data_IF_781334940329
#
_entry.id   IF_781334940329
#
_cell.length_a   1.000
_cell.length_b   1.000
_cell.length_c   1.000
_cell.angle_alpha   90.00
_cell.angle_beta   90.00
_cell.angle_gamma   90.00
#
_symmetry.space_group_name_H-M   'P 1'
#
loop_
_entity.id
_entity.type
_entity.pdbx_description
1 polymer ?
#
# COMPACT_ATOMS: atom_id res chain seq x y z
N UNK A 1 -15.43 0.48 10.31
CA UNK A 1 -15.42 1.10 11.20
C UNK A 1 -16.54 -0.36 11.96
N UNK A 2 -16.53 -0.99 12.53
CA UNK A 2 -17.10 -1.94 13.35
C UNK A 2 -17.39 -2.11 14.58
N UNK A 3 -18.78 -2.29 14.92
CA UNK A 3 -19.17 -1.77 16.16
C UNK A 3 -18.55 -3.18 17.37
N UNK A 4 -18.42 -2.80 18.80
CA UNK A 4 -18.25 -3.40 19.64
C UNK A 4 -18.71 -3.26 20.75
N UNK A 5 -18.60 -4.25 21.58
CA UNK A 5 -19.91 -3.93 22.88
C UNK A 5 -19.70 -2.46 23.45
N UNK A 6 -18.77 -2.27 23.67
CA UNK A 6 -17.51 -0.91 24.24
C UNK A 6 -17.00 0.14 23.24
N UNK A 7 -18.04 0.21 22.15
CA UNK A 7 -17.02 0.87 20.95
C UNK A 7 -16.85 1.12 19.83
N UNK A 8 -16.16 1.65 18.79
CA UNK A 8 -15.59 1.56 17.26
C UNK A 8 -14.49 0.99 17.39
N UNK A 9 -13.87 0.04 16.23
CA UNK A 9 -12.81 -0.37 15.93
C UNK A 9 -12.75 -0.49 14.57
N UNK A 10 -11.92 -0.51 13.79
CA UNK A 10 -11.40 -0.02 12.35
C UNK A 10 -11.82 -1.63 11.93
N UNK A 11 -12.45 -1.39 10.85
CA UNK A 11 -12.98 -2.66 9.96
C UNK A 11 -12.01 -3.59 9.27
N UNK A 12 -11.08 -4.21 9.79
CA UNK A 12 -9.99 -4.66 8.90
C UNK A 12 -10.18 -5.44 7.40
N UNK A 13 -11.65 -6.11 7.39
CA UNK A 13 -12.28 -6.80 6.43
C UNK A 13 -13.06 -6.00 5.70
N UNK A 14 -13.12 -4.48 5.83
CA UNK A 14 -13.55 -3.56 4.56
C UNK A 14 -13.31 -3.47 3.41
N UNK A 15 -13.33 -3.13 2.00
CA UNK A 15 -12.69 -2.98 1.14
C UNK A 15 -11.73 -1.62 1.58
N UNK A 16 -11.79 -0.38 1.80
CA UNK A 16 -10.60 0.58 2.76
C UNK A 16 -9.69 -0.46 3.01
N UNK A 17 -9.32 -1.49 4.29
CA UNK A 17 -8.40 -1.90 4.07
C UNK A 17 -7.89 -3.14 3.77
N UNK A 18 -8.81 -3.39 2.77
CA UNK A 18 -8.44 -5.46 2.27
C UNK A 18 -7.66 -5.00 0.48
N UNK A 19 -8.27 -3.23 0.38
CA UNK A 19 -8.07 -2.83 -1.59
C UNK A 19 -7.40 -2.16 -1.06
N UNK A 20 -7.68 -1.09 -0.35
CA UNK A 20 -6.40 0.20 -0.56
C UNK A 20 -5.45 0.92 0.01
N UNK A 21 -5.06 -0.27 0.53
CA UNK A 21 -3.73 -0.13 1.44
C UNK A 21 -3.14 -1.56 0.44
N UNK A 22 -3.08 -2.76 0.15
CA UNK A 22 -2.36 -3.70 -0.29
C UNK A 22 -2.37 -3.21 -1.93
N UNK A 23 -3.47 -2.61 -2.84
CA UNK A 23 -3.30 -2.04 -4.05
C UNK A 23 -3.07 -0.99 -4.04
N UNK A 24 -3.48 0.38 -3.36
CA UNK A 24 -3.34 1.54 -3.43
C UNK A 24 -1.86 2.13 -2.97
N UNK A 25 -1.99 2.44 -1.94
CA UNK A 25 -0.88 3.05 -0.96
C UNK A 25 0.49 2.23 -1.22
N UNK A 26 0.52 0.61 -1.00
CA UNK A 26 1.78 0.11 -1.60
C UNK A 26 2.17 0.36 -3.05
N UNK A 27 1.67 0.45 -4.14
CA UNK A 27 1.76 1.03 -4.93
C UNK A 27 2.48 1.93 -4.94
N UNK A 28 1.64 3.30 -4.40
CA UNK A 28 2.52 4.80 -4.32
C UNK A 28 3.83 4.19 -3.41
N UNK A 29 4.04 3.52 -2.28
CA UNK A 29 5.02 3.81 -1.86
C UNK A 29 6.34 3.46 -2.59
N UNK A 30 6.36 1.62 -3.44
CA UNK A 30 7.06 1.67 -4.25
C UNK A 30 7.07 2.26 -5.52
N UNK A 31 6.53 3.01 -5.86
CA UNK A 31 6.84 4.09 -7.18
C UNK A 31 7.86 5.25 -6.00
N UNK A 32 7.62 5.51 -5.17
CA UNK A 32 7.85 6.36 -4.10
C UNK A 32 9.65 5.73 -4.02
N UNK A 33 10.11 4.63 -3.54
CA UNK A 33 11.35 3.59 -3.91
C UNK A 33 12.02 3.65 -4.94
N UNK A 34 11.40 3.28 -6.29
CA UNK A 34 11.43 3.34 -7.55
C UNK A 34 12.50 4.83 -8.00
N UNK A 35 11.85 5.68 -7.51
CA UNK A 35 12.07 7.38 -7.84
C UNK A 35 13.25 7.82 -6.83
N UNK A 36 13.24 7.32 -5.45
CA UNK A 36 14.09 7.87 -4.50
C UNK A 36 13.44 8.96 -3.85
N UNK A 37 11.77 9.00 -4.19
CA UNK A 37 11.28 9.98 -3.29
C UNK A 37 10.86 10.02 -2.01
N UNK A 38 10.93 10.41 -1.13
CA UNK A 38 10.72 10.45 0.10
C UNK A 38 8.90 10.71 0.43
N UNK A 39 8.30 9.77 1.32
CA UNK A 39 7.03 9.77 1.56
C UNK A 39 6.37 9.52 2.98
N UNK A 40 6.93 10.13 3.60
CA UNK A 40 7.29 10.21 5.12
C UNK A 40 5.26 9.96 6.10
N UNK A 41 4.54 10.38 5.69
CA UNK A 41 3.33 9.92 5.88
C UNK A 41 2.48 8.69 5.34
N UNK A 42 2.73 8.39 4.49
CA UNK A 42 2.41 7.12 3.65
C UNK A 42 3.19 6.38 4.31
N UNK A 43 4.69 6.44 4.41
CA UNK A 43 5.24 5.00 5.27
C UNK A 43 4.97 4.79 6.68
N UNK A 44 4.68 5.73 7.26
CA UNK A 44 4.13 5.78 8.36
C UNK A 44 2.63 5.17 8.88
N UNK A 45 1.87 5.68 7.85
CA UNK A 45 0.66 4.84 7.50
C UNK A 45 0.73 3.60 7.11
N UNK A 46 1.20 2.79 6.24
CA UNK A 46 1.54 1.97 5.76
C UNK A 46 2.59 1.08 7.07
N UNK A 47 3.38 1.46 7.60
CA UNK A 47 3.88 0.77 8.54
C UNK A 47 2.48 0.63 10.23
N UNK A 48 1.78 1.53 10.31
CA UNK A 48 0.87 1.53 11.46
C UNK A 48 -0.14 0.14 10.35
N UNK A 49 -0.05 -0.01 9.46
CA UNK A 49 -1.15 -0.91 8.90
C UNK A 49 -0.42 -2.21 9.03
N UNK A 50 0.71 -2.44 8.66
CA UNK A 50 1.44 -3.93 8.54
C UNK A 50 1.68 -4.03 10.09
N UNK A 51 1.76 -3.31 10.97
CA UNK A 51 2.10 -3.74 12.71
C UNK A 51 0.64 -4.21 13.45
N UNK A 52 -0.53 -3.47 12.51
CA UNK A 52 -1.68 -3.89 13.49
C UNK A 52 -2.50 -5.44 12.35
N UNK A 53 -2.44 -5.25 11.51
CA UNK A 53 -2.95 -6.58 10.67
C UNK A 53 -2.00 -7.65 10.91
N UNK A 54 -0.82 -7.29 11.14
CA UNK A 54 0.55 -8.40 10.82
C UNK A 54 0.58 -9.09 9.35
N UNK A 55 0.17 -8.69 8.53
CA UNK A 55 -0.44 -8.18 6.84
C UNK A 55 0.75 -8.04 6.02
N UNK A 56 1.74 -8.57 5.65
CA UNK A 56 2.32 -8.38 4.28
C UNK A 56 2.45 -8.97 3.31
N UNK A 57 1.25 -8.98 3.06
CA UNK A 57 0.63 -9.63 1.35
C UNK A 57 0.42 -8.02 0.81
N UNK A 58 1.75 -7.52 0.47
CA UNK A 58 1.03 -5.86 0.19
C UNK A 58 1.62 -6.21 -1.93
N UNK A 59 1.73 -6.21 -2.61
CA UNK A 59 1.54 -5.90 -3.36
C UNK A 59 2.51 -4.90 -4.19
N UNK A 60 3.79 -5.40 -5.19
CA UNK A 60 4.92 -5.30 -5.47
C UNK A 60 4.70 -4.45 -6.91
N UNK A 61 5.38 -3.73 -7.31
CA UNK A 61 5.27 -3.44 -8.54
C UNK A 61 6.44 -4.13 -9.58
N UNK A 62 7.92 -4.86 -8.34
CA UNK A 62 8.17 -6.10 -8.70
C UNK A 62 7.55 -7.23 -9.57
N UNK A 63 6.28 -7.74 -9.44
CA UNK A 63 5.63 -9.06 -9.47
C UNK A 63 4.73 -8.39 -10.81
N UNK A 64 5.00 -7.36 -11.49
CA UNK A 64 4.86 -7.16 -12.80
C UNK A 64 6.00 -6.85 -13.78
N UNK A 65 7.05 -6.78 -13.18
CA UNK A 65 8.42 -7.00 -13.80
C UNK A 65 8.93 -5.38 -14.00
N UNK A 66 8.31 -4.44 -13.11
CA UNK A 66 8.59 -3.28 -13.04
C UNK A 66 9.66 -2.93 -11.82
N UNK A 67 10.79 -2.46 -12.68
CA UNK A 67 12.01 -2.35 -11.02
C UNK A 67 12.76 -0.93 -11.43
N UNK A 68 12.83 -0.13 -12.71
CA UNK A 68 13.11 0.84 -12.80
C UNK A 68 12.33 1.91 -12.85
N UNK A 69 12.77 3.46 -13.26
CA UNK A 69 11.29 4.53 -13.93
C UNK A 69 11.33 4.47 -14.94
N UNK A 70 12.03 4.00 -15.91
CA UNK A 70 11.85 3.39 -17.27
C UNK A 70 10.93 2.62 -17.48
N UNK A 71 10.29 1.26 -16.62
CA UNK A 71 9.78 0.70 -16.51
C UNK A 71 8.28 1.21 -16.65
N UNK A 72 8.28 1.89 -15.79
CA UNK A 72 7.14 2.83 -15.67
C UNK A 72 6.54 3.31 -17.08
N UNK A 73 7.72 4.59 -17.64
CA UNK A 73 6.97 4.60 -18.34
C UNK A 73 6.97 4.24 -19.77
N UNK A 74 7.73 2.93 -20.04
CA UNK A 74 7.48 2.01 -21.01
C UNK A 74 5.41 1.25 -20.97
N UNK A 75 5.19 0.99 -19.50
CA UNK A 75 3.95 0.79 -19.28
C UNK A 75 3.24 1.95 -19.62
N UNK A 76 3.18 3.03 -19.71
CA UNK A 76 2.33 4.26 -20.13
C UNK A 76 2.54 4.85 -21.53
N UNK A 77 3.86 4.31 -22.12
CA UNK A 77 3.99 4.33 -23.56
C UNK A 77 3.13 3.72 -24.55
N UNK A 78 2.06 2.66 -24.50
CA UNK A 78 1.09 2.08 -25.12
C UNK A 78 0.10 3.17 -25.16
#
# INVERSE_FOLDING_TARGET
MKEVKNGWVPDFESRYFRADFPYGLSIIEDIANIIRFDVPNIRETMNWYRNITCDNDLFRLTECGVYTINDIYELYAN
#
